data_IF_540967121254
#
_entry.id   IF_540967121254
#
_cell.length_a   1.000
_cell.length_b   1.000
_cell.length_c   1.000
_cell.angle_alpha   90.00
_cell.angle_beta   90.00
_cell.angle_gamma   90.00
#
_symmetry.space_group_name_H-M   'P 1'
#
loop_
_entity.id
_entity.type
_entity.pdbx_description
1 polymer ?
#
# COMPACT_ATOMS: atom_id res chain seq x y z
N UNK A 1 13.29 54.48 28.58
CA UNK A 1 12.90 53.83 27.55
C UNK A 1 12.13 53.79 26.55
N UNK A 2 11.09 55.27 26.15
CA UNK A 2 9.89 55.33 25.99
C UNK A 2 9.97 56.33 24.49
N UNK A 3 11.00 55.89 23.72
CA UNK A 3 11.07 56.60 22.71
C UNK A 3 12.15 55.05 21.36
N UNK A 4 10.65 55.02 20.56
CA UNK A 4 10.72 54.38 19.18
C UNK A 4 9.60 53.39 18.68
N UNK A 5 8.79 54.34 18.26
CA UNK A 5 7.10 54.19 17.77
C UNK A 5 6.35 55.26 17.72
N UNK A 6 6.85 56.52 17.59
CA UNK A 6 5.86 56.88 16.86
C UNK A 6 6.18 57.48 15.40
N UNK A 7 5.80 56.79 14.35
CA UNK A 7 5.29 56.72 13.25
C UNK A 7 4.04 57.14 12.25
N UNK A 8 4.13 58.91 13.41
CA UNK A 8 3.33 60.01 13.10
C UNK A 8 3.58 60.45 11.50
N UNK A 9 3.01 59.76 10.76
CA UNK A 9 3.09 60.67 8.96
C UNK A 9 1.60 60.79 9.23
N UNK A 10 1.21 61.71 9.44
CA UNK A 10 0.18 62.80 9.56
C UNK A 10 -0.08 63.30 8.35
N UNK A 11 -0.95 62.33 7.66
CA UNK A 11 -1.72 62.41 6.51
C UNK A 11 -3.18 62.72 6.63
N UNK A 12 -3.59 63.51 6.59
CA UNK A 12 -5.22 63.48 7.13
C UNK A 12 -6.17 62.52 6.45
N UNK A 13 -5.70 61.11 6.03
CA UNK A 13 -7.04 60.57 4.98
C UNK A 13 -8.20 60.72 5.81
N UNK A 14 -9.41 61.08 4.59
CA UNK A 14 -10.35 61.49 5.01
C UNK A 14 -11.24 60.33 5.79
N UNK A 15 -12.01 60.74 7.12
CA UNK A 15 -13.52 60.34 7.50
C UNK A 15 -14.14 59.02 6.86
N UNK A 16 -13.95 58.73 5.29
CA UNK A 16 -15.39 57.48 5.33
C UNK A 16 -14.70 55.85 6.00
N UNK A 17 -13.66 56.06 7.19
CA UNK A 17 -13.44 54.57 7.73
C UNK A 17 -14.17 54.00 8.36
N UNK A 18 -15.13 54.87 9.09
CA UNK A 18 -15.88 54.78 10.26
C UNK A 18 -16.86 53.46 10.55
N UNK A 19 -17.54 53.42 9.54
CA UNK A 19 -18.62 52.35 9.13
C UNK A 19 -18.20 50.47 8.60
N UNK A 20 -16.77 50.45 8.71
CA UNK A 20 -16.51 49.12 8.82
C UNK A 20 -16.56 48.23 9.53
N UNK A 21 -16.28 48.78 10.92
CA UNK A 21 -16.10 47.61 12.45
C UNK A 21 -17.26 46.68 12.20
N UNK A 22 -18.25 46.90 12.62
CA UNK A 22 -19.23 45.77 12.89
C UNK A 22 -19.49 45.30 11.45
N UNK A 23 -19.27 45.01 9.96
CA UNK A 23 -18.84 44.13 9.10
C UNK A 23 -17.71 43.52 9.39
N UNK A 24 -16.70 43.80 10.09
CA UNK A 24 -15.51 43.51 10.23
C UNK A 24 -15.73 42.05 10.92
N UNK A 25 -16.58 42.70 12.03
CA UNK A 25 -16.96 41.42 13.13
C UNK A 25 -17.85 40.50 13.12
N UNK A 26 -19.01 40.90 11.80
CA UNK A 26 -19.40 39.56 11.38
C UNK A 26 -18.71 38.79 10.15
N UNK A 27 -18.14 39.14 9.29
CA UNK A 27 -17.15 38.43 8.98
C UNK A 27 -16.08 37.66 9.17
N UNK A 28 -15.60 37.93 10.36
CA UNK A 28 -14.72 37.27 11.55
C UNK A 28 -15.95 36.25 11.99
N UNK A 29 -16.80 36.69 12.82
CA UNK A 29 -17.59 35.45 13.00
C UNK A 29 -17.75 34.44 11.73
N UNK A 30 -18.53 34.84 11.06
CA UNK A 30 -18.24 33.92 10.08
C UNK A 30 -17.34 32.95 9.59
N UNK A 31 -16.23 33.40 9.28
CA UNK A 31 -14.77 33.09 9.23
C UNK A 31 -14.45 31.86 10.05
N UNK A 32 -14.58 32.21 11.37
CA UNK A 32 -14.43 31.12 12.20
C UNK A 32 -15.39 30.01 12.35
N UNK A 33 -16.45 29.67 12.01
CA UNK A 33 -17.22 29.22 11.65
C UNK A 33 -17.01 28.40 10.35
N UNK A 34 -16.67 28.79 9.74
CA UNK A 34 -16.28 28.12 8.47
C UNK A 34 -15.05 27.51 8.41
N UNK A 35 -14.12 27.92 9.32
CA UNK A 35 -12.71 27.16 9.46
C UNK A 35 -13.32 25.96 10.30
N UNK A 36 -13.79 25.96 11.54
CA UNK A 36 -14.61 24.55 11.71
C UNK A 36 -15.03 23.87 10.88
N UNK A 37 -16.03 24.44 10.09
CA UNK A 37 -16.67 23.27 8.82
C UNK A 37 -15.53 22.65 8.30
N UNK A 38 -14.52 23.44 7.98
CA UNK A 38 -13.42 22.89 7.01
C UNK A 38 -12.45 21.95 7.87
N UNK A 39 -12.57 22.09 9.17
CA UNK A 39 -12.01 21.46 9.90
C UNK A 39 -12.40 20.02 10.40
N UNK A 40 -13.73 19.84 10.35
CA UNK A 40 -14.64 18.80 10.30
C UNK A 40 -14.64 17.95 9.52
N UNK A 41 -15.32 18.85 8.42
CA UNK A 41 -14.93 18.10 7.00
C UNK A 41 -13.27 17.19 6.74
N UNK A 42 -12.11 18.01 7.34
CA UNK A 42 -11.02 17.47 7.10
C UNK A 42 -10.57 16.32 7.79
N UNK A 43 -11.46 16.33 9.01
CA UNK A 43 -11.27 15.30 10.49
C UNK A 43 -11.67 13.79 9.25
N UNK A 44 -13.22 14.24 8.63
CA UNK A 44 -13.51 12.92 8.43
C UNK A 44 -13.16 12.42 7.30
N UNK A 45 -13.06 13.07 6.29
CA UNK A 45 -12.32 12.73 5.31
C UNK A 45 -11.11 11.86 5.70
N UNK A 46 -9.89 12.73 6.36
CA UNK A 46 -8.92 11.93 6.78
C UNK A 46 -9.09 10.76 7.73
N UNK A 47 -9.96 10.47 8.58
CA UNK A 47 -10.37 9.35 9.28
C UNK A 47 -11.10 7.74 8.00
N UNK A 48 -11.72 8.94 7.17
CA UNK A 48 -12.41 7.76 6.15
C UNK A 48 -11.42 6.88 5.54
N UNK A 49 -10.07 7.58 5.13
CA UNK A 49 -8.76 7.41 3.91
C UNK A 49 -7.65 6.29 4.95
N UNK A 50 -7.95 7.07 6.35
CA UNK A 50 -6.99 6.01 7.57
C UNK A 50 -7.72 4.93 7.62
N UNK A 51 -8.98 4.87 7.64
CA UNK A 51 -9.94 3.25 8.15
C UNK A 51 -9.76 2.66 6.93
N UNK A 52 -9.25 3.19 6.01
CA UNK A 52 -9.06 2.56 3.93
C UNK A 52 -7.66 1.96 3.93
N UNK A 53 -6.49 2.66 4.37
CA UNK A 53 -5.11 2.41 4.39
C UNK A 53 -4.91 1.47 5.56
N UNK A 54 -4.97 1.69 6.77
CA UNK A 54 -4.94 0.96 7.71
C UNK A 54 -5.36 -0.91 7.34
N UNK A 55 -6.30 -1.35 7.14
CA UNK A 55 -6.23 -2.85 6.87
C UNK A 55 -5.52 -3.23 6.13
N UNK A 56 -5.37 -2.79 4.73
CA UNK A 56 -4.58 -3.64 3.99
C UNK A 56 -2.72 -3.46 4.24
N UNK A 57 -2.39 -2.55 4.87
CA UNK A 57 -0.90 -2.07 5.55
C UNK A 57 -0.62 -3.26 6.47
N UNK A 58 -1.68 -3.31 7.41
CA UNK A 58 -1.56 -4.45 8.76
C UNK A 58 -1.71 -5.73 7.81
N UNK A 59 -2.78 -6.42 6.68
CA UNK A 59 -2.67 -7.73 6.43
C UNK A 59 -1.92 -7.48 4.67
N UNK A 60 -0.93 -6.81 4.93
CA UNK A 60 -0.18 -6.89 3.68
C UNK A 60 1.07 -8.15 3.98
N UNK A 61 1.55 -8.51 4.76
CA UNK A 61 2.28 -9.68 5.20
C UNK A 61 1.51 -11.27 4.81
N UNK A 62 0.14 -10.80 5.31
CA UNK A 62 -0.87 -12.37 5.12
C UNK A 62 -1.12 -12.34 3.31
N UNK A 63 -1.07 -11.16 3.03
CA UNK A 63 -1.91 -10.77 1.26
C UNK A 63 -0.44 -11.05 0.74
N UNK A 64 0.55 -11.31 1.39
CA UNK A 64 1.59 -11.59 0.32
C UNK A 64 2.12 -12.78 0.28
N UNK A 65 1.49 -13.64 1.16
CA UNK A 65 1.43 -14.98 1.73
C UNK A 65 0.41 -15.74 0.62
N UNK A 66 -0.75 -15.24 0.95
CA UNK A 66 -2.01 -15.41 0.45
C UNK A 66 -1.72 -15.38 -1.00
N UNK A 67 -1.17 -14.50 -1.83
CA UNK A 67 -0.77 -14.22 -3.18
C UNK A 67 -0.12 -15.17 -3.56
N UNK A 68 0.60 -15.40 -2.97
CA UNK A 68 1.71 -16.94 -3.58
C UNK A 68 1.32 -17.84 -3.40
N UNK A 69 0.81 -18.01 -2.09
CA UNK A 69 0.46 -19.54 -1.86
C UNK A 69 -1.47 -19.69 -3.28
N UNK A 70 -1.92 -19.32 -2.69
CA UNK A 70 -3.49 -19.28 -3.30
C UNK A 70 -3.45 -18.64 -4.93
N UNK A 71 -3.23 -17.72 -5.17
CA UNK A 71 -3.69 -16.81 -6.29
C UNK A 71 -2.39 -17.32 -7.64
N UNK A 72 -1.07 -17.23 -6.65
CA UNK A 72 0.05 -18.08 -8.05
C UNK A 72 0.03 -19.64 -7.50
N UNK A 73 -0.74 -19.74 -6.82
CA UNK A 73 -1.03 -21.48 -6.49
C UNK A 73 0.60 -22.61 -6.54
N UNK A 74 1.07 -21.65 -5.50
CA UNK A 74 2.59 -22.38 -4.78
C UNK A 74 2.16 -23.88 -3.66
N UNK A 75 1.14 -23.26 -3.13
CA UNK A 75 0.01 -23.89 -1.92
C UNK A 75 -0.03 -25.52 -2.82
N UNK A 76 -0.48 -25.30 -3.94
CA UNK A 76 -0.98 -26.27 -4.51
C UNK A 76 -0.06 -27.61 -5.64
N UNK A 77 1.03 -27.03 -5.56
CA UNK A 77 2.29 -27.06 -6.02
C UNK A 77 2.48 -28.50 -5.85
N UNK A 78 2.67 -29.08 -5.03
CA UNK A 78 2.99 -30.29 -4.63
C UNK A 78 2.10 -31.03 -4.63
N UNK A 79 0.93 -31.04 -4.57
CA UNK A 79 -0.32 -32.01 -4.58
C UNK A 79 -0.58 -31.96 -6.21
N UNK A 80 -0.20 -30.84 -7.01
CA UNK A 80 -0.78 -30.68 -8.58
C UNK A 80 0.41 -32.02 -9.42
N UNK A 81 1.74 -31.56 -8.31
CA UNK A 81 3.77 -32.77 -9.37
C UNK A 81 3.01 -34.02 -8.56
N UNK A 82 2.36 -34.03 -7.48
CA UNK A 82 2.05 -35.96 -7.29
C UNK A 82 1.02 -36.04 -8.18
N UNK A 83 0.12 -35.55 -8.82
CA UNK A 83 -0.75 -35.49 -9.64
C UNK A 83 -0.15 -36.02 -11.12
N UNK A 84 0.78 -35.07 -11.55
CA UNK A 84 1.28 -35.28 -12.82
C UNK A 84 2.34 -36.84 -12.67
N UNK A 85 2.82 -36.62 -11.58
CA UNK A 85 3.84 -37.74 -11.57
C UNK A 85 3.01 -39.70 -11.30
N UNK A 86 1.70 -39.48 -10.47
CA UNK A 86 1.13 -40.56 -10.66
C UNK A 86 0.33 -40.85 -11.67
N UNK A 87 -0.52 -39.97 -12.59
CA UNK A 87 -0.87 -40.08 -13.71
C UNK A 87 0.29 -40.51 -14.87
N UNK A 88 1.52 -40.06 -15.13
CA UNK A 88 2.29 -40.32 -15.90
C UNK A 88 2.46 -42.39 -15.49
N UNK A 89 2.72 -42.21 -13.94
CA UNK A 89 3.11 -43.72 -13.38
C UNK A 89 2.02 -44.54 -14.48
N UNK A 90 0.66 -43.85 -14.08
CA UNK A 90 -0.32 -45.26 -14.39
C UNK A 90 -0.61 -45.25 -16.26
N UNK A 91 -0.19 -44.33 -16.82
CA UNK A 91 -0.43 -44.67 -18.27
C UNK A 91 1.19 -45.46 -18.47
N UNK A 92 2.03 -45.60 -18.01
CA UNK A 92 3.26 -46.07 -18.30
C UNK A 92 3.33 -47.91 -17.94
N UNK A 93 1.86 -47.96 -17.08
CA UNK A 93 1.60 -49.51 -16.93
C UNK A 93 0.78 -49.87 -17.65
N UNK A 94 -0.15 -48.95 -18.34
CA UNK A 94 -1.39 -49.59 -19.64
C UNK A 94 -0.18 -49.68 -20.59
N UNK A 95 1.52 -50.06 -20.84
CA UNK A 95 2.11 -50.55 -21.63
C UNK A 95 2.66 -51.61 -21.35
N UNK A 96 2.39 -52.11 -20.05
CA UNK A 96 3.11 -52.99 -18.79
C UNK A 96 4.60 -52.45 -18.36
N UNK A 97 4.29 -51.35 -18.06
CA UNK A 97 6.01 -50.87 -17.67
C UNK A 97 6.04 -50.03 -16.50
N UNK A 98 6.65 -50.72 -15.71
CA UNK A 98 6.39 -50.17 -13.85
C UNK A 98 7.77 -48.68 -13.96
N UNK A 99 6.95 -47.53 -13.95
CA UNK A 99 7.68 -46.28 -14.03
C UNK A 99 9.09 -46.28 -12.91
N UNK A 100 8.81 -46.50 -11.55
CA UNK A 100 10.28 -46.73 -10.59
C UNK A 100 11.77 -47.27 -11.07
N UNK A 101 11.24 -48.03 -11.77
CA UNK A 101 11.92 -48.78 -12.01
C UNK A 101 12.98 -48.62 -13.76
N UNK A 102 12.00 -48.28 -14.51
CA UNK A 102 12.15 -47.95 -16.05
C UNK A 102 12.44 -46.56 -16.28
N UNK A 103 12.44 -45.79 -16.01
CA UNK A 103 12.43 -44.47 -16.16
C UNK A 103 13.75 -44.09 -15.92
N UNK A 104 14.34 -44.19 -14.75
CA UNK A 104 15.94 -43.86 -14.54
C UNK A 104 16.56 -44.41 -15.23
N UNK A 105 16.64 -45.32 -16.19
CA UNK A 105 17.67 -45.55 -17.19
C UNK A 105 16.99 -45.92 -18.54
N UNK A 106 15.85 -45.11 -19.02
CA UNK A 106 14.99 -45.57 -19.95
C UNK A 106 15.66 -45.38 -21.30
N UNK A 107 15.91 -46.75 -21.88
CA UNK A 107 16.38 -47.55 -22.70
C UNK A 107 14.89 -47.41 -23.66
N UNK A 108 14.83 -46.83 -25.43
CA UNK A 108 13.67 -47.41 -25.98
C UNK A 108 13.67 -48.72 -26.45
N UNK A 109 13.28 -49.43 -25.55
CA UNK A 109 13.08 -50.85 -25.63
C UNK A 109 11.78 -50.91 -26.95
N UNK A 110 12.17 -51.59 -27.83
CA UNK A 110 10.07 -51.85 -28.59
C UNK A 110 9.55 -52.76 -27.59
N UNK A 111 8.14 -51.92 -27.36
CA UNK A 111 7.58 -52.58 -26.80
C UNK A 111 6.20 -52.45 -27.77
N UNK A 112 6.00 -53.85 -27.88
CA UNK A 112 4.55 -53.95 -29.30
C UNK A 112 3.11 -53.44 -28.32
N UNK A 113 2.22 -52.81 -29.36
CA UNK A 113 1.22 -52.55 -29.27
C UNK A 113 0.83 -51.01 -28.66
N UNK A 114 -0.36 -50.56 -29.05
CA UNK A 114 -0.55 -49.13 -29.00
C UNK A 114 -1.44 -49.25 -27.53
N UNK A 115 -1.76 -48.11 -26.52
CA UNK A 115 -2.33 -47.81 -25.59
C UNK A 115 -3.21 -46.54 -26.05
N UNK A 116 -4.45 -46.81 -25.41
CA UNK A 116 -5.35 -45.05 -25.16
C UNK A 116 -4.94 -44.56 -23.77
N UNK A 117 -4.11 -43.40 -23.60
CA UNK A 117 -3.71 -42.85 -22.49
C UNK A 117 -4.46 -41.22 -22.32
N UNK A 118 -5.43 -41.01 -22.83
CA UNK A 118 -6.22 -39.90 -23.42
C UNK A 118 -6.67 -39.22 -22.17
N UNK A 119 -7.14 -40.43 -20.91
CA UNK A 119 -7.25 -39.90 -19.30
C UNK A 119 -6.36 -39.55 -18.74
N UNK A 120 -5.44 -40.13 -18.84
CA UNK A 120 -3.68 -39.43 -17.79
C UNK A 120 -3.55 -38.70 -18.26
N UNK A 121 -3.77 -37.98 -19.90
CA UNK A 121 -3.28 -36.76 -20.16
C UNK A 121 -4.16 -35.95 -19.87
N UNK A 122 -5.44 -35.80 -19.55
CA UNK A 122 -6.65 -34.55 -19.33
C UNK A 122 -5.81 -34.63 -17.97
N UNK A 123 -5.95 -36.09 -17.08
CA UNK A 123 -5.32 -35.61 -15.69
C UNK A 123 -4.21 -34.88 -15.41
N UNK A 124 -3.21 -34.53 -16.33
CA UNK A 124 -1.70 -33.79 -16.37
C UNK A 124 -2.02 -32.64 -17.03
N UNK A 125 -2.73 -32.54 -17.77
CA UNK A 125 -3.16 -31.35 -18.47
C UNK A 125 -4.05 -30.47 -17.69
N UNK A 126 -5.52 -30.92 -16.36
CA UNK A 126 -6.08 -30.32 -15.76
C UNK A 126 -5.11 -29.82 -14.42
N UNK A 127 -4.18 -31.04 -13.73
CA UNK A 127 -3.26 -30.37 -13.24
C UNK A 127 -2.26 -29.51 -13.15
N UNK A 128 -1.83 -29.31 -15.03
CA UNK A 128 -1.03 -28.04 -15.34
C UNK A 128 -1.75 -27.11 -15.48
N UNK A 129 -2.81 -27.00 -15.24
CA UNK A 129 -3.77 -25.46 -15.51
C UNK A 129 -4.24 -25.20 -14.61
N UNK A 130 -4.49 -26.19 -13.61
CA UNK A 130 -4.49 -25.46 -11.70
C UNK A 130 -3.49 -24.60 -11.49
N UNK A 131 -2.59 -25.00 -11.18
CA UNK A 131 -1.54 -24.53 -10.52
C UNK A 131 -0.14 -24.46 -10.75
N UNK A 132 0.28 -25.35 -11.83
CA UNK A 132 1.74 -25.28 -12.25
C UNK A 132 1.79 -24.77 -13.55
N UNK A 133 0.87 -24.09 -14.29
CA UNK A 133 0.96 -22.89 -15.31
C UNK A 133 1.25 -21.63 -14.80
N UNK A 134 0.94 -21.32 -13.73
CA UNK A 134 1.25 -20.29 -12.87
C UNK A 134 2.36 -19.72 -12.17
N UNK A 135 2.85 -20.94 -11.53
CA UNK A 135 4.07 -21.40 -11.39
C UNK A 135 5.20 -21.44 -12.41
N UNK A 136 4.85 -21.70 -13.46
CA UNK A 136 5.71 -21.50 -15.08
C UNK A 136 6.17 -20.12 -15.06
N UNK A 137 4.81 -19.58 -14.79
CA UNK A 137 4.60 -18.02 -15.72
C UNK A 137 5.77 -16.90 -14.41
N UNK A 138 5.53 -17.33 -12.93
CA UNK A 138 6.17 -16.79 -12.43
C UNK A 138 8.11 -17.25 -12.62
N UNK A 139 8.11 -18.41 -12.33
CA UNK A 139 9.47 -18.68 -12.58
C UNK A 139 10.65 -18.75 -13.94
N UNK A 140 9.57 -18.40 -14.84
CA UNK A 140 9.98 -17.72 -16.41
C UNK A 140 10.23 -16.11 -16.13
N UNK A 141 9.75 -15.57 -15.07
CA UNK A 141 9.03 -14.27 -14.75
C UNK A 141 10.65 -13.16 -15.01
N UNK A 142 11.10 -12.10 -15.60
CA UNK A 142 12.13 -11.25 -15.71
C UNK A 142 12.60 -11.01 -14.28
N UNK A 143 11.74 -10.96 -13.28
CA UNK A 143 12.37 -10.50 -12.13
C UNK A 143 12.18 -11.63 -10.65
N UNK A 144 10.94 -12.58 -10.84
CA UNK A 144 10.64 -13.66 -10.14
C UNK A 144 11.66 -14.54 -10.73
N UNK A 145 12.01 -14.79 -11.74
CA UNK A 145 12.21 -15.80 -11.88
C UNK A 145 14.26 -16.01 -11.34
N UNK A 146 13.85 -16.22 -10.06
CA UNK A 146 15.45 -16.47 -9.34
C UNK A 146 16.15 -17.84 -10.20
N UNK A 147 17.46 -18.41 -9.37
CA UNK A 147 17.71 -19.25 -9.81
C UNK A 147 17.04 -20.41 -9.47
N UNK A 148 16.62 -20.35 -8.24
CA UNK A 148 15.94 -22.05 -7.78
C UNK A 148 14.68 -22.06 -8.15
N UNK A 149 14.13 -21.02 -8.85
CA UNK A 149 12.67 -21.17 -9.32
C UNK A 149 12.93 -21.80 -11.17
N UNK A 150 14.10 -21.14 -11.62
CA UNK A 150 14.19 -21.27 -13.23
C UNK A 150 14.59 -22.40 -13.44
N UNK A 151 14.89 -23.68 -12.34
CA UNK A 151 15.10 -25.06 -12.61
C UNK A 151 13.37 -25.77 -12.24
N UNK A 152 12.56 -25.13 -11.34
CA UNK A 152 11.24 -25.34 -11.39
C UNK A 152 10.54 -25.27 -13.04
N UNK A 153 10.89 -23.52 -13.26
CA UNK A 153 10.25 -23.92 -14.68
C UNK A 153 10.72 -24.53 -16.19
N UNK A 154 11.68 -25.20 -15.89
CA UNK A 154 12.64 -26.04 -16.71
C UNK A 154 11.54 -26.99 -16.91
N UNK A 155 11.30 -27.72 -15.29
CA UNK A 155 10.98 -29.10 -15.97
C UNK A 155 9.63 -29.33 -16.13
N UNK A 156 8.72 -28.02 -15.95
CA UNK A 156 7.57 -27.43 -16.86
C UNK A 156 6.96 -27.51 -17.65
N UNK A 157 8.29 -26.77 -18.02
CA UNK A 157 8.92 -26.75 -19.59
C UNK A 157 8.53 -27.93 -20.38
N UNK A 158 9.14 -28.93 -19.82
CA UNK A 158 9.40 -30.31 -20.26
C UNK A 158 8.24 -31.00 -20.01
N UNK A 159 7.22 -31.17 -19.21
CA UNK A 159 6.48 -31.13 -18.81
C UNK A 159 4.67 -30.74 -20.10
N UNK A 160 5.05 -29.50 -20.11
CA UNK A 160 3.86 -29.02 -21.37
C UNK A 160 4.47 -29.26 -22.81
N UNK A 161 6.02 -29.22 -23.25
CA UNK A 161 6.50 -30.10 -24.13
C UNK A 161 5.89 -31.56 -24.58
N UNK A 162 6.48 -32.32 -23.65
CA UNK A 162 5.82 -33.84 -23.63
C UNK A 162 4.22 -33.50 -23.97
N UNK A 163 3.39 -33.45 -23.25
CA UNK A 163 2.10 -32.68 -23.06
C UNK A 163 1.52 -33.11 -24.68
N UNK A 164 2.07 -31.88 -25.36
CA UNK A 164 1.76 -31.53 -26.46
C UNK A 164 2.09 -32.32 -27.99
N UNK A 165 3.52 -33.63 -27.46
CA UNK A 165 3.76 -34.46 -28.53
C UNK A 165 2.32 -36.06 -28.03
N UNK A 166 1.54 -36.08 -27.09
CA UNK A 166 0.90 -36.67 -26.93
C UNK A 166 -0.34 -37.10 -27.47
N UNK A 167 -1.19 -38.02 -28.23
CA UNK A 167 -2.15 -38.50 -28.64
C UNK A 167 -2.88 -39.23 -27.80
N UNK A 168 -4.25 -39.74 -28.17
CA UNK A 168 -5.07 -40.47 -27.09
C UNK A 168 -4.39 -41.72 -27.17
N UNK A 169 -4.25 -42.02 -27.99
CA UNK A 169 -4.08 -43.56 -28.54
C UNK A 169 -2.50 -43.92 -29.44
N UNK A 170 -1.54 -43.96 -28.75
CA UNK A 170 -0.32 -43.98 -29.37
C UNK A 170 0.55 -45.19 -28.97
N UNK A 171 1.73 -45.55 -30.18
CA UNK A 171 2.57 -46.35 -30.05
C UNK A 171 3.13 -46.67 -28.74
N UNK A 172 3.21 -48.08 -27.63
CA UNK A 172 3.90 -47.98 -26.49
C UNK A 172 4.97 -47.11 -26.01
N UNK A 173 5.88 -47.92 -27.11
CA UNK A 173 7.57 -47.69 -27.51
C UNK A 173 7.70 -45.50 -27.76
N UNK A 174 6.96 -45.06 -28.25
CA UNK A 174 6.87 -43.55 -28.15
C UNK A 174 6.41 -42.43 -27.36
N UNK A 175 5.26 -43.19 -26.65
CA UNK A 175 4.31 -42.95 -25.55
C UNK A 175 5.63 -42.94 -24.14
N UNK A 176 6.32 -44.14 -23.89
CA UNK A 176 6.62 -44.71 -22.81
C UNK A 176 7.76 -43.15 -22.97
N UNK A 177 8.74 -42.91 -23.58
CA UNK A 177 9.48 -42.15 -23.50
C UNK A 177 9.04 -40.72 -22.94
N UNK A 178 7.79 -40.27 -23.71
CA UNK A 178 7.22 -39.09 -23.24
C UNK A 178 6.60 -39.00 -21.47
N UNK A 179 5.93 -40.16 -21.11
CA UNK A 179 6.06 -40.07 -20.08
C UNK A 179 6.62 -40.51 -19.02
N UNK A 180 7.73 -41.26 -19.49
CA UNK A 180 8.85 -41.07 -18.32
C UNK A 180 9.15 -39.89 -17.99
N UNK A 181 9.70 -38.92 -18.92
CA UNK A 181 10.07 -37.70 -18.73
C UNK A 181 9.26 -36.97 -17.95
N UNK A 182 8.00 -36.94 -17.96
CA UNK A 182 6.80 -36.55 -17.32
C UNK A 182 6.92 -36.67 -16.11
N UNK A 183 7.21 -38.37 -15.32
CA UNK A 183 7.12 -38.65 -14.40
C UNK A 183 8.40 -38.49 -13.55
N UNK A 184 9.75 -38.36 -14.05
CA UNK A 184 10.84 -37.53 -13.54
C UNK A 184 10.85 -36.14 -13.63
N UNK A 185 9.97 -35.56 -14.36
CA UNK A 185 9.72 -34.06 -13.93
C UNK A 185 8.66 -33.63 -12.59
N UNK A 186 7.72 -34.30 -12.82
CA UNK A 186 6.81 -34.61 -11.12
C UNK A 186 7.73 -34.68 -10.31
N UNK A 187 8.76 -35.80 -10.23
CA UNK A 187 9.23 -36.38 -9.11
C UNK A 187 10.59 -35.21 -8.54
N UNK A 188 10.51 -34.68 -9.55
CA UNK A 188 11.95 -33.31 -9.36
C UNK A 188 10.88 -32.09 -8.96
N UNK A 189 10.16 -31.78 -9.24
CA UNK A 189 9.17 -30.88 -9.19
C UNK A 189 8.72 -31.09 -7.29
N UNK A 190 8.05 -32.49 -7.54
CA UNK A 190 7.91 -32.77 -5.95
C UNK A 190 9.15 -32.86 -4.94
N UNK A 191 10.27 -32.78 -5.20
CA UNK A 191 11.41 -32.59 -4.64
C UNK A 191 12.10 -30.98 -4.25
N UNK A 192 11.81 -30.40 -5.26
CA UNK A 192 11.90 -28.94 -5.39
C UNK A 192 10.65 -27.59 -4.35
N UNK A 193 9.73 -28.68 -4.01
CA UNK A 193 8.66 -27.75 -3.45
C UNK A 193 9.32 -26.91 -1.96
N UNK A 194 10.45 -27.95 -1.53
CA UNK A 194 10.48 -27.10 -0.24
C UNK A 194 11.78 -26.00 -0.66
N UNK A 195 12.48 -26.47 -1.44
CA UNK A 195 13.48 -25.06 -2.25
C UNK A 195 12.57 -24.29 -2.69
N UNK A 196 11.39 -24.26 -3.23
CA UNK A 196 10.41 -23.32 -3.25
C UNK A 196 9.90 -22.68 -2.49
N UNK A 197 9.40 -23.12 -1.37
CA UNK A 197 8.38 -22.85 -0.26
C UNK A 197 9.87 -21.44 0.35
N UNK A 198 10.94 -22.08 0.78
CA UNK A 198 11.57 -21.94 1.42
C UNK A 198 12.42 -20.13 0.64
N UNK A 199 12.26 -20.05 -0.75
CA UNK A 199 12.30 -19.15 -1.32
C UNK A 199 11.04 -17.77 -0.87
N UNK A 200 9.81 -18.57 -1.34
CA UNK A 200 8.71 -17.29 -0.59
C UNK A 200 9.09 -16.92 0.60
N UNK A 201 9.43 -18.31 1.58
CA UNK A 201 8.99 -17.47 3.08
C UNK A 201 10.46 -16.44 3.43
N UNK A 202 11.51 -16.55 2.44
CA UNK A 202 12.43 -15.34 2.41
C UNK A 202 12.12 -14.35 1.97
N UNK A 203 10.83 -14.10 1.50
CA UNK A 203 10.25 -12.81 0.67
C UNK A 203 9.41 -12.26 2.27
N UNK A 204 8.60 -13.41 2.55
CA UNK A 204 7.51 -12.87 3.54
C UNK A 204 8.36 -12.72 4.97
N UNK A 205 9.37 -13.58 5.42
CA UNK A 205 10.56 -13.35 6.75
C UNK A 205 11.44 -12.51 6.05
N UNK A 206 11.67 -11.50 5.59
CA UNK A 206 12.07 -10.34 4.76
C UNK A 206 12.63 -9.95 6.37
N UNK A 207 13.62 -8.71 6.77
CA UNK A 207 13.74 -7.78 7.91
C UNK A 207 12.81 -6.77 7.71
N UNK A 208 12.88 -6.44 6.25
CA UNK A 208 11.74 -5.80 6.27
C UNK A 208 10.26 -6.36 6.47
N UNK A 209 9.78 -6.55 6.24
CA UNK A 209 8.35 -7.43 7.04
C UNK A 209 8.26 -7.49 8.11
N UNK A 210 9.02 -7.86 8.73
CA UNK A 210 9.29 -8.43 10.49
C UNK A 210 9.04 -6.92 11.20
N UNK A 211 9.76 -6.06 10.72
CA UNK A 211 10.09 -4.65 10.86
C UNK A 211 8.62 -4.07 10.81
N UNK A 212 8.20 -4.28 9.50
CA UNK A 212 6.63 -3.65 9.60
C UNK A 212 5.60 -4.50 10.51
N UNK A 213 5.33 -5.51 10.45
CA UNK A 213 4.66 -6.29 11.41
C UNK A 213 4.84 -5.30 12.89
N UNK A 214 6.59 -4.94 13.05
CA UNK A 214 6.41 -4.61 14.55
C UNK A 214 5.55 -3.32 14.89
N UNK A 215 5.92 -2.04 13.94
CA UNK A 215 5.12 -1.16 13.40
C UNK A 215 3.36 -1.12 13.50
N UNK A 216 2.81 -2.54 12.43
CA UNK A 216 1.64 -2.21 12.15
C UNK A 216 1.12 -2.17 13.49
N UNK A 217 0.84 -2.03 14.73
CA UNK A 217 0.46 -2.23 15.77
C UNK A 217 0.53 -0.76 16.28
N UNK A 218 0.84 0.44 15.47
CA UNK A 218 0.90 2.12 15.51
C UNK A 218 0.03 2.21 14.48
N UNK A 219 -0.34 1.91 13.33
CA UNK A 219 -0.95 2.48 12.51
C UNK A 219 -2.24 2.90 12.57
N UNK A 220 -3.48 2.36 13.93
CA UNK A 220 -3.89 2.68 14.87
C UNK A 220 -3.85 4.12 15.34
N UNK A 221 -2.86 4.63 15.76
CA UNK A 221 -2.24 5.93 16.15
C UNK A 221 -2.71 6.83 15.26
N UNK A 222 -2.51 6.61 13.65
CA UNK A 222 -2.91 7.51 12.54
C UNK A 222 -4.08 8.13 12.96
N UNK A 223 -4.97 7.41 13.22
CA UNK A 223 -6.36 7.73 13.86
C UNK A 223 -5.91 9.35 14.60
N UNK A 224 -5.18 9.56 15.35
CA UNK A 224 -5.24 10.36 16.72
C UNK A 224 -4.58 12.23 15.92
N UNK A 225 -4.06 11.69 14.78
CA UNK A 225 -3.15 12.46 14.29
C UNK A 225 -4.12 14.32 14.15
N UNK A 226 -5.07 13.83 13.60
CA UNK A 226 -6.42 14.40 12.97
C UNK A 226 -6.99 15.80 14.33
N UNK A 227 -6.59 15.20 15.44
CA UNK A 227 -7.47 15.53 16.93
C UNK A 227 -6.40 16.50 17.51
N UNK A 228 -5.38 16.54 17.05
CA UNK A 228 -4.53 17.72 16.99
C UNK A 228 -5.10 19.08 16.99
N UNK A 229 -4.94 19.41 15.71
CA UNK A 229 -5.93 20.34 15.19
C UNK A 229 -7.13 20.61 15.70
N UNK A 230 -8.42 19.84 16.19
CA UNK A 230 -9.60 19.96 16.24
C UNK A 230 -9.49 20.50 18.04
N UNK A 231 -8.50 19.72 18.96
CA UNK A 231 -7.79 20.39 20.40
C UNK A 231 -7.48 21.84 20.27
N UNK A 232 -6.83 22.10 19.21
CA UNK A 232 -5.81 23.47 18.74
C UNK A 232 -7.32 24.58 18.49
N UNK A 233 -8.10 23.72 17.45
CA UNK A 233 -9.70 24.79 17.37
C UNK A 233 -10.27 24.89 18.72
N UNK A 234 -10.83 24.12 19.70
CA UNK A 234 -10.92 24.20 21.05
C UNK A 234 -10.31 25.66 21.77
N UNK A 235 -9.24 25.30 21.78
CA UNK A 235 -8.43 26.38 22.48
C UNK A 235 -8.46 28.01 21.63
N UNK A 236 -8.34 27.91 20.35
CA UNK A 236 -8.95 29.11 19.90
C UNK A 236 -10.16 29.64 19.61
N UNK A 237 -11.19 28.65 19.94
CA UNK A 237 -12.91 28.89 20.47
C UNK A 237 -12.64 29.49 21.96
N UNK A 238 -12.12 28.88 22.76
CA UNK A 238 -12.10 29.55 24.32
C UNK A 238 -11.44 30.84 24.45
N UNK A 239 -10.63 31.16 23.13
CA UNK A 239 -9.89 32.63 22.89
C UNK A 239 -10.60 33.40 22.42
N UNK A 240 -11.24 33.46 21.38
CA UNK A 240 -12.31 33.91 20.66
C UNK A 240 -13.18 34.15 21.51
N UNK A 241 -14.10 33.56 22.59
CA UNK A 241 -15.03 33.60 23.26
C UNK A 241 -14.51 35.01 24.47
N UNK A 242 -13.32 35.22 24.54
CA UNK A 242 -12.26 36.07 25.58
C UNK A 242 -12.73 37.15 25.07
N UNK A 243 -13.15 37.23 23.70
CA UNK A 243 -12.79 39.14 22.63
C UNK A 243 -11.84 38.93 22.24
N UNK A 244 -10.77 37.52 21.89
CA UNK A 244 -9.94 37.62 20.87
C UNK A 244 -8.72 38.38 20.70
N UNK A 245 -7.98 39.36 21.97
CA UNK A 245 -7.54 40.41 21.82
C UNK A 245 -5.99 40.10 22.34
N UNK A 246 -4.98 39.91 21.11
CA UNK A 246 -3.98 39.27 21.77
C UNK A 246 -2.97 40.40 22.29
N UNK A 247 -3.07 41.73 22.89
CA UNK A 247 -2.38 42.52 23.12
C UNK A 247 -2.84 43.33 24.22
N UNK A 248 -2.34 42.95 25.38
CA UNK A 248 -2.81 43.81 26.43
C UNK A 248 -3.74 43.08 27.74
N UNK A 249 -2.79 43.02 28.44
CA UNK A 249 -3.05 42.20 30.88
C UNK A 249 -4.65 42.02 30.73
N UNK A 250 -5.34 41.63 29.78
CA UNK A 250 -6.90 41.72 30.54
C UNK A 250 -6.85 40.01 30.42
N UNK A 251 -6.03 39.22 31.74
CA UNK A 251 -6.23 37.88 32.15
C UNK A 251 -5.32 37.01 31.94
N UNK A 252 -4.90 36.50 33.15
CA UNK A 252 -4.03 34.84 32.88
C UNK A 252 -4.42 33.99 31.99
N UNK A 253 -5.45 34.05 32.06
CA UNK A 253 -6.47 33.05 30.94
C UNK A 253 -6.06 32.85 29.69
N UNK A 254 -6.44 34.22 28.81
CA UNK A 254 -6.41 34.64 27.78
C UNK A 254 -5.16 34.15 26.85
N UNK A 255 -3.91 34.55 27.27
CA UNK A 255 -2.71 34.17 27.28
C UNK A 255 -2.35 32.49 27.28
N UNK A 256 -2.69 32.00 28.35
CA UNK A 256 -2.79 30.54 28.35
C UNK A 256 -3.49 29.72 26.74
N UNK A 257 -5.15 30.08 27.09
CA UNK A 257 -5.17 29.54 25.67
C UNK A 257 -4.44 30.01 24.49
N UNK A 258 -4.06 31.59 24.09
CA UNK A 258 -3.49 31.46 22.57
C UNK A 258 -2.36 30.74 22.71
N UNK A 259 -1.88 30.29 23.84
CA UNK A 259 -0.13 29.44 23.93
C UNK A 259 -0.70 28.22 23.48
N UNK A 260 -1.55 27.71 24.34
CA UNK A 260 -1.92 26.45 23.88
C UNK A 260 -2.99 25.96 22.41
N UNK A 261 -3.45 26.86 21.85
CA UNK A 261 -4.18 26.78 20.75
C UNK A 261 -2.89 27.13 19.90
N UNK A 262 -1.71 27.72 19.57
CA UNK A 262 -0.68 27.16 18.94
C UNK A 262 0.46 26.71 18.98
N UNK A 263 0.76 25.97 20.12
CA UNK A 263 1.29 24.76 20.90
C UNK A 263 1.00 23.36 19.77
N UNK A 264 -0.57 23.44 20.04
CA UNK A 264 -1.34 22.28 19.31
C UNK A 264 -1.69 22.43 17.98
N UNK A 265 -1.84 23.65 17.19
CA UNK A 265 -1.88 23.77 15.82
C UNK A 265 0.14 23.95 15.18
N UNK A 266 0.98 23.69 15.68
CA UNK A 266 2.11 23.98 15.55
C UNK A 266 2.51 22.08 15.76
N UNK A 267 1.81 21.51 16.28
CA UNK A 267 2.41 20.13 16.10
C UNK A 267 1.58 19.58 15.07
N UNK A 268 0.57 19.75 15.19
CA UNK A 268 -0.29 19.55 13.67
C UNK A 268 0.08 19.66 12.29
N UNK A 269 0.77 20.95 12.37
CA UNK A 269 1.31 21.63 11.11
C UNK A 269 2.56 20.60 11.41
N UNK A 270 3.40 20.40 11.80
CA UNK A 270 4.74 19.69 11.91
C UNK A 270 4.39 17.93 11.48
N UNK A 271 3.65 17.65 12.22
CA UNK A 271 2.92 16.15 11.66
C UNK A 271 2.21 16.12 10.56
N UNK A 272 1.28 17.05 9.59
CA UNK A 272 0.58 16.95 8.63
C UNK A 272 2.12 17.23 7.54
N UNK A 273 3.17 18.10 7.57
CA UNK A 273 4.40 18.20 7.18
C UNK A 273 4.75 16.68 6.31
N UNK A 274 5.39 16.40 7.65
CA UNK A 274 6.11 14.80 8.05
C UNK A 274 5.45 13.98 7.14
N UNK A 275 3.96 13.53 6.82
CA UNK A 275 3.21 12.85 6.31
C UNK A 275 3.49 13.15 4.66
N UNK A 276 2.77 14.47 4.33
CA UNK A 276 3.12 15.01 3.20
C UNK A 276 4.52 14.94 2.60
N UNK A 277 5.33 15.27 3.41
CA UNK A 277 7.05 15.33 2.74
C UNK A 277 7.40 14.03 2.66
N UNK A 278 7.19 13.04 3.79
CA UNK A 278 7.47 11.54 3.88
C UNK A 278 6.85 10.93 2.65
N UNK A 279 5.43 11.35 1.96
CA UNK A 279 5.00 10.25 1.05
C UNK A 279 5.25 10.96 -0.28
N UNK A 280 5.86 12.40 -0.35
CA UNK A 280 6.68 12.52 -1.39
C UNK A 280 7.89 12.24 -1.50
N UNK A 281 8.64 11.83 -0.29
CA UNK A 281 9.97 11.31 -0.23
C UNK A 281 10.10 10.11 -0.98
N UNK A 282 8.62 9.16 -0.33
CA UNK A 282 8.63 7.66 -0.87
C UNK A 282 8.28 7.19 -1.95
N UNK A 283 7.41 8.54 -3.07
CA UNK A 283 7.10 8.39 -3.96
C UNK A 283 8.26 8.43 -4.99
N UNK A 284 9.37 9.25 -4.61
CA UNK A 284 10.60 9.84 -5.26
C UNK A 284 11.44 8.32 -4.82
N UNK A 285 11.29 7.88 -4.01
CA UNK A 285 12.44 6.99 -3.54
C UNK A 285 12.25 5.58 -4.26
N UNK A 286 11.12 5.49 -4.05
CA UNK A 286 10.46 4.30 -4.77
C UNK A 286 11.38 3.88 -6.60
N UNK A 287 11.33 4.84 -7.08
CA UNK A 287 12.05 4.91 -7.95
C UNK A 287 14.06 4.58 -8.45
N UNK A 288 14.32 4.64 -6.86
CA UNK A 288 15.90 4.57 -6.47
C UNK A 288 16.16 3.46 -5.82
N UNK A 289 15.11 2.74 -4.67
CA UNK A 289 15.52 1.91 -3.98
C UNK A 289 15.34 0.20 -4.45
N UNK A 290 16.30 -0.12 -4.67
CA UNK A 290 16.33 -1.52 -5.95
C UNK A 290 16.47 -2.63 -4.60
N UNK A 291 15.87 -3.47 -5.26
CA UNK A 291 14.78 -4.88 -4.25
C UNK A 291 15.84 -5.69 -5.24
N UNK A 292 17.28 -6.16 -3.98
CA UNK A 292 17.96 -7.09 -4.39
C UNK A 292 17.72 -8.25 -4.23
N UNK A 293 17.03 -8.68 -3.95
CA UNK A 293 16.34 -10.35 -3.30
C UNK A 293 15.78 -10.59 -5.17
N UNK A 294 14.96 -9.87 -5.86
CA UNK A 294 14.85 -10.31 -6.74
C UNK A 294 15.85 -9.73 -8.33
N UNK A 295 15.63 -11.02 -9.19
CA UNK A 295 16.77 -11.14 -10.27
C UNK A 295 16.94 -9.95 -10.83
N UNK A 296 18.00 -9.17 -11.07
CA UNK A 296 18.29 -8.13 -11.97
C UNK A 296 18.09 -6.74 -11.18
N UNK A 297 18.03 -6.64 -9.72
CA UNK A 297 17.98 -5.56 -8.86
C UNK A 297 16.73 -4.67 -9.31
N UNK A 298 15.98 -4.82 -9.53
CA UNK A 298 14.61 -3.81 -10.03
C UNK A 298 14.43 -2.76 -9.05
N UNK A 299 13.75 -1.90 -9.55
CA UNK A 299 13.45 -0.70 -8.65
C UNK A 299 12.02 -0.97 -7.86
N UNK A 300 11.54 -0.60 -7.21
CA UNK A 300 10.34 -0.67 -6.24
C UNK A 300 9.70 -0.60 -7.19
N UNK A 301 9.13 0.69 -8.32
CA UNK A 301 8.32 1.18 -9.15
C UNK A 301 8.49 0.26 -10.23
N UNK A 302 9.88 -0.13 -10.75
CA UNK A 302 9.73 -1.49 -11.82
C UNK A 302 9.19 -2.72 -11.58
N UNK A 303 9.15 -3.34 -10.10
CA UNK A 303 8.74 -4.47 -9.92
C UNK A 303 6.60 -4.07 -9.65
N UNK A 304 6.41 -3.30 -8.65
CA UNK A 304 5.26 -2.53 -8.97
C UNK A 304 4.77 -2.42 -10.11
N UNK A 305 5.03 -2.01 -11.16
CA UNK A 305 4.42 -1.34 -12.15
C UNK A 305 4.78 -2.94 -13.37
N UNK A 306 5.38 -3.80 -12.81
CA UNK A 306 5.29 -4.71 -13.98
C UNK A 306 4.24 -6.14 -13.00
N UNK A 307 4.43 -5.87 -11.85
CA UNK A 307 3.35 -6.95 -10.83
C UNK A 307 1.81 -6.48 -11.45
N UNK A 308 1.86 -5.09 -11.41
CA UNK A 308 0.06 -4.94 -11.98
C UNK A 308 0.14 -5.40 -13.27
N UNK A 309 0.85 -5.36 -14.40
CA UNK A 309 0.94 -5.46 -15.36
C UNK A 309 0.84 -7.39 -15.86
N UNK A 310 1.69 -8.29 -15.14
CA UNK A 310 2.03 -9.33 -15.54
C UNK A 310 1.46 -10.11 -14.45
N UNK A 311 0.78 -9.82 -13.30
CA UNK A 311 0.16 -10.49 -12.01
C UNK A 311 -1.31 -9.75 -11.66
N UNK A 312 -1.85 -9.45 -12.21
CA UNK A 312 -3.42 -8.45 -11.90
C UNK A 312 -4.08 -8.77 -10.91
N UNK A 313 -4.50 -10.01 -10.85
CA UNK A 313 -4.93 -11.09 -9.38
C UNK A 313 -4.12 -10.92 -8.03
N UNK A 314 -2.90 -11.13 -8.10
CA UNK A 314 -2.07 -10.83 -7.32
C UNK A 314 -1.83 -9.59 -6.45
N UNK A 315 -1.36 -8.58 -7.67
CA UNK A 315 -1.77 -7.02 -7.82
C UNK A 315 -3.17 -6.61 -6.47
N UNK A 316 -4.22 -6.76 -7.27
CA UNK A 316 -5.57 -6.75 -6.84
C UNK A 316 -5.52 -7.00 -5.26
N UNK A 317 -4.97 -8.47 -4.86
CA UNK A 317 -4.55 -8.45 -3.55
C UNK A 317 -4.25 -8.20 -2.81
N UNK A 318 -3.03 -7.49 -3.22
CA UNK A 318 -2.06 -7.17 -2.37
C UNK A 318 -1.53 -5.71 -2.56
N UNK A 319 -1.57 -5.27 -3.59
CA UNK A 319 -0.97 -3.71 -3.65
C UNK A 319 -2.06 -2.44 -3.60
N UNK A 320 -3.15 -2.84 -4.68
CA UNK A 320 -3.88 -1.86 -5.26
C UNK A 320 -4.77 -1.30 -3.99
N UNK A 321 -5.48 -2.00 -2.75
CA UNK A 321 -5.89 -0.99 -1.53
C UNK A 321 -5.14 -0.13 -1.16
N UNK A 322 -3.91 -1.07 -1.06
CA UNK A 322 -2.61 0.01 -0.23
C UNK A 322 -2.24 0.92 -0.76
N UNK A 323 -2.00 0.64 -2.09
CA UNK A 323 -1.13 2.12 -2.68
C UNK A 323 -2.62 3.45 -2.92
N UNK A 324 -3.42 2.29 -3.52
CA UNK A 324 -4.37 3.78 -3.29
C UNK A 324 -5.08 4.40 -1.80
N UNK A 325 -5.03 3.52 -1.05
CA UNK A 325 -4.91 3.84 0.81
C UNK A 325 -4.11 5.23 0.77
N UNK A 326 -2.91 4.98 0.71
CA UNK A 326 -1.50 5.24 0.83
C UNK A 326 -1.58 6.62 -0.37
N UNK A 327 -1.56 6.70 -1.21
CA UNK A 327 -2.54 8.10 -1.91
C UNK A 327 -3.30 8.99 -1.84
N UNK A 328 -4.70 8.58 -1.23
CA UNK A 328 -5.61 8.66 -0.20
C UNK A 328 -5.63 9.75 0.92
N UNK A 329 -4.47 9.05 1.83
CA UNK A 329 -3.68 9.43 2.96
C UNK A 329 -2.69 10.48 2.98
N UNK A 330 -2.25 10.64 2.28
CA UNK A 330 -1.32 11.83 1.58
C UNK A 330 -1.96 13.03 0.94
N UNK A 331 -3.06 12.52 0.55
CA UNK A 331 -3.47 13.52 -0.21
C UNK A 331 -5.10 14.11 1.05
N UNK A 332 -5.33 13.52 2.02
CA UNK A 332 -5.91 14.06 2.94
C UNK A 332 -5.26 14.66 4.16
N UNK A 333 -3.84 14.40 3.96
CA UNK A 333 -3.15 15.00 5.20
C UNK A 333 -2.52 16.46 4.68
N UNK A 334 -2.40 16.79 3.10
CA UNK A 334 -2.35 17.68 2.22
C UNK A 334 -3.70 18.36 2.57
N UNK A 335 -4.81 18.27 2.49
CA UNK A 335 -5.89 19.23 2.90
C UNK A 335 -5.84 19.87 3.98
N UNK A 336 -5.67 18.86 5.07
CA UNK A 336 -5.48 19.27 6.80
C UNK A 336 -4.39 20.59 6.49
N UNK A 337 -3.74 19.93 6.54
CA UNK A 337 -2.62 21.06 5.79
C UNK A 337 -2.73 22.61 5.51
N UNK A 338 -3.64 22.51 4.71
CA UNK A 338 -3.93 23.74 3.86
C UNK A 338 -4.98 24.23 4.93
N UNK A 339 -5.76 23.45 5.69
CA UNK A 339 -6.46 23.79 7.08
C UNK A 339 -5.90 24.74 7.75
N UNK A 340 -5.08 23.62 8.28
CA UNK A 340 -3.85 24.67 9.45
C UNK A 340 -3.35 26.16 8.79
N UNK A 341 -2.77 26.15 7.53
CA UNK A 341 -2.84 27.38 7.08
C UNK A 341 -3.24 28.37 7.26
N UNK A 342 -4.74 28.22 6.66
CA UNK A 342 -6.18 28.93 6.64
C UNK A 342 -6.17 29.37 7.97
N UNK A 343 -6.29 28.47 9.47
CA UNK A 343 -6.29 29.11 10.39
C UNK A 343 -5.26 29.85 10.90
N UNK A 344 -4.08 29.51 10.72
CA UNK A 344 -2.98 30.34 11.17
C UNK A 344 -3.31 31.60 10.63
N UNK A 345 -3.38 31.70 9.06
CA UNK A 345 -3.54 33.06 8.59
C UNK A 345 -5.00 33.72 9.07
N UNK A 346 -5.63 33.16 9.95
CA UNK A 346 -7.12 33.53 10.32
C UNK A 346 -6.87 34.38 11.91
N UNK A 347 -5.72 33.55 12.16
CA UNK A 347 -5.37 33.71 13.86
C UNK A 347 -4.93 34.68 13.48
N UNK A 348 -3.82 35.18 12.84
CA UNK A 348 -2.95 36.47 12.39
C UNK A 348 -4.27 37.57 12.66
N UNK A 349 -4.74 37.57 11.98
CA UNK A 349 -6.18 38.55 11.18
C UNK A 349 -6.80 38.64 12.09
N UNK A 350 -7.15 38.10 13.06
CA UNK A 350 -7.54 38.33 14.67
C UNK A 350 -6.53 39.07 15.53
N UNK A 351 -5.06 38.57 15.42
CA UNK A 351 -4.28 39.51 16.70
C UNK A 351 -4.16 40.62 15.69
N UNK A 352 -4.07 40.81 14.41
CA UNK A 352 -3.78 42.39 13.87
C UNK A 352 -4.81 42.98 14.10
N UNK A 353 -6.05 42.50 13.55
CA UNK A 353 -7.13 43.47 13.07
C UNK A 353 -8.15 43.81 14.35
N UNK A 354 -7.92 42.80 15.46
CA UNK A 354 -8.67 43.29 16.23
C UNK A 354 -10.27 43.32 16.50
N UNK A 355 -11.21 42.45 16.03
CA UNK A 355 -12.02 42.61 15.70
C UNK A 355 -13.43 42.96 16.42
N UNK A 356 -12.87 42.19 17.77
CA UNK A 356 -13.88 42.13 19.08
C UNK A 356 -13.09 42.88 19.89
N UNK A 357 -12.23 44.06 20.17
CA UNK A 357 -11.75 45.17 20.66
C UNK A 357 -13.10 45.92 21.59
N UNK A 358 -13.22 46.23 22.65
CA UNK A 358 -14.22 46.98 23.32
C UNK A 358 -13.95 48.65 23.20
N UNK A 359 -12.90 48.97 22.68
CA UNK A 359 -13.06 50.19 21.99
C UNK A 359 -13.31 50.93 20.57
N UNK A 360 -14.07 49.25 19.63
CA UNK A 360 -14.76 49.48 18.81
C UNK A 360 -16.12 50.01 19.16
N UNK A 361 -16.78 49.58 20.24
CA UNK A 361 -17.71 49.69 20.62
C UNK A 361 -17.75 50.90 21.26
N UNK A 362 -17.01 51.37 21.89
CA UNK A 362 -17.35 53.49 21.62
C UNK A 362 -17.51 53.96 21.21
N UNK A 363 -16.74 53.47 20.28
CA UNK A 363 -16.46 54.95 18.76
C UNK A 363 -18.16 54.82 17.89
N UNK A 364 -19.07 53.60 18.17
CA UNK A 364 -19.75 53.47 17.50
C UNK A 364 -21.29 54.54 18.05
N UNK A 365 -21.35 54.33 19.53
CA UNK A 365 -21.89 55.27 20.95
C UNK A 365 -22.02 56.93 20.58
N UNK A 366 -20.27 57.26 20.06
CA UNK A 366 -20.87 58.94 19.91
C UNK A 366 -20.80 59.39 18.41
N UNK A 367 -20.73 58.61 17.73
CA UNK A 367 -21.09 58.78 16.01
C UNK A 367 -22.62 59.13 16.21
#
# INVERSE_FOLDING_TARGET
QDLLCRCTLHVPLPSLLCHPMAMLRTASNALFWFCWVLVIAGVVMYHVVVSRVVPPLQDLPENIATGFGLVLGFDFMKQDARIVQDSAATALTMCNVSASTACPVYQPIPVPGSSNTGAQRRTIVDAFGHSLRSIQRVADDQYFGTGALQQTALKLGNIAAGLAQLNDTMDCAASNVIFCNIYEAGGTLLSQVQSVRAEIDRFEGSKEVERFEEYAVYFNLLHILPYFLVVSMIFLSCFWTQGGNCRGSSGSMAVCTVILFLFFLFVALALMTAVVAGGAVARAGTREVRVTQLRGDPTVAQVLDHVEAKFPEFWDLTFANLISGLSGWVGASAVLLAICVIVTLYSCCLCCCRPYSKDAHELVEVS
#
